data_IF_369231247547
#
_entry.id   IF_369231247547
#
_cell.length_a   1.000
_cell.length_b   1.000
_cell.length_c   1.000
_cell.angle_alpha   90.00
_cell.angle_beta   90.00
_cell.angle_gamma   90.00
#
_symmetry.space_group_name_H-M   'P 1'
#
loop_
_entity.id
_entity.type
_entity.pdbx_description
1 polymer ?
#
# COMPACT_ATOMS: atom_id res chain seq x y z
N UNK A 1 -16.41 17.98 -13.61
CA UNK A 1 -16.15 17.23 -12.64
C UNK A 1 -15.45 17.50 -11.63
N UNK A 2 -15.61 17.54 -10.39
CA UNK A 2 -14.77 18.02 -9.06
C UNK A 2 -13.55 17.03 -9.50
N UNK A 3 -12.18 17.10 -9.34
CA UNK A 3 -11.55 15.76 -8.78
C UNK A 3 -11.67 15.01 -7.69
N UNK A 4 -12.76 15.21 -6.72
CA UNK A 4 -13.02 14.03 -5.96
C UNK A 4 -14.32 13.16 -6.77
N UNK A 5 -14.90 13.84 -8.01
CA UNK A 5 -15.91 12.95 -8.87
C UNK A 5 -14.65 12.27 -9.75
N UNK A 6 -14.33 12.87 -10.06
CA UNK A 6 -12.88 11.93 -11.15
C UNK A 6 -12.12 10.51 -10.13
N UNK A 7 -11.87 10.85 -8.85
CA UNK A 7 -11.51 9.99 -8.30
C UNK A 7 -12.47 8.45 -7.83
N UNK A 8 -13.72 9.01 -7.83
CA UNK A 8 -15.03 8.43 -7.30
C UNK A 8 -15.15 7.20 -8.62
N UNK A 9 -14.96 7.84 -9.75
CA UNK A 9 -15.12 7.43 -10.96
C UNK A 9 -14.20 5.86 -11.50
N UNK A 10 -12.93 6.37 -11.25
CA UNK A 10 -12.26 5.62 -11.17
C UNK A 10 -12.04 4.75 -10.43
N UNK A 11 -12.11 4.67 -9.15
CA UNK A 11 -12.14 3.48 -7.84
C UNK A 11 -13.58 3.02 -8.56
N UNK A 12 -14.10 3.38 -9.35
CA UNK A 12 -15.51 2.16 -9.67
C UNK A 12 -15.04 1.48 -11.43
N UNK A 13 -14.36 1.91 -11.76
CA UNK A 13 -13.98 1.59 -12.71
C UNK A 13 -12.99 0.43 -13.08
N UNK A 14 -11.81 0.56 -12.04
CA UNK A 14 -11.01 -0.22 -11.26
C UNK A 14 -12.00 -1.45 -10.57
N UNK A 15 -12.51 -1.14 -9.38
CA UNK A 15 -13.36 -2.53 -9.33
C UNK A 15 -14.61 -3.26 -10.41
N UNK A 16 -14.77 -2.27 -11.34
CA UNK A 16 -15.16 -3.30 -12.47
C UNK A 16 -14.46 -3.96 -13.34
N UNK A 17 -12.82 -3.96 -13.41
CA UNK A 17 -11.77 -4.58 -13.60
C UNK A 17 -11.22 -5.56 -13.03
N UNK A 18 -12.00 -5.51 -11.94
CA UNK A 18 -11.33 -6.61 -10.43
C UNK A 18 -10.29 -6.08 -9.95
N UNK A 19 -9.79 -5.03 -10.46
CA UNK A 19 -8.44 -3.85 -9.87
C UNK A 19 -9.04 -3.83 -7.76
N UNK A 20 -8.06 -3.82 -7.37
CA UNK A 20 -8.67 -3.11 -5.93
C UNK A 20 -7.58 -1.57 -6.00
N UNK A 21 -7.85 -0.59 -5.70
CA UNK A 21 -7.59 0.42 -5.35
C UNK A 21 -7.64 1.07 -4.05
N UNK A 22 -7.00 1.87 -3.26
CA UNK A 22 -7.04 2.66 -1.81
C UNK A 22 -6.61 3.80 -1.95
N UNK A 23 -7.27 5.26 -1.57
CA UNK A 23 -6.74 6.55 -1.16
C UNK A 23 -5.42 6.07 -0.83
N UNK A 24 -4.48 7.28 -0.98
CA UNK A 24 -3.19 7.30 -0.37
C UNK A 24 -3.51 9.06 -0.21
N UNK A 25 -3.95 9.06 1.22
CA UNK A 25 -3.69 10.36 1.92
C UNK A 25 -2.30 10.80 2.24
N UNK A 26 -1.78 12.13 1.98
CA UNK A 26 -0.82 12.14 1.51
C UNK A 26 -0.48 13.33 2.94
N UNK A 27 0.20 14.05 3.53
CA UNK A 27 0.36 15.27 4.39
C UNK A 27 1.14 15.15 5.33
N UNK A 28 1.11 16.42 5.97
CA UNK A 28 1.80 16.64 7.61
C UNK A 28 0.90 16.82 8.60
N UNK A 29 1.21 16.42 9.95
CA UNK A 29 0.04 17.01 10.86
C UNK A 29 1.17 17.46 12.04
N UNK A 30 0.63 17.48 12.68
CA UNK A 30 1.61 18.33 14.14
C UNK A 30 0.80 17.41 15.20
N UNK A 31 2.01 17.10 16.23
CA UNK A 31 1.73 15.89 17.17
C UNK A 31 1.69 17.47 18.38
N UNK A 32 -0.06 17.40 19.09
CA UNK A 32 -0.39 18.70 19.66
C UNK A 32 -0.05 18.91 20.77
N UNK A 33 1.04 17.19 21.53
CA UNK A 33 1.36 17.37 22.78
C UNK A 33 2.98 17.76 22.39
N UNK A 34 3.60 17.94 21.53
CA UNK A 34 5.24 17.92 21.19
C UNK A 34 5.55 18.68 20.45
N UNK A 35 4.87 19.65 19.26
CA UNK A 35 4.48 20.27 18.16
C UNK A 35 5.48 19.48 17.33
N UNK A 36 5.85 18.42 17.65
CA UNK A 36 6.78 17.81 16.28
C UNK A 36 5.63 17.23 15.38
N UNK A 37 6.49 17.40 14.00
CA UNK A 37 5.69 17.19 12.84
C UNK A 37 5.40 15.50 12.88
N UNK A 38 4.38 14.97 12.51
CA UNK A 38 3.91 14.00 11.70
C UNK A 38 3.92 13.61 9.86
N UNK A 39 4.64 12.91 9.63
CA UNK A 39 4.85 12.34 8.38
C UNK A 39 3.64 11.37 7.88
N UNK A 40 2.66 11.15 6.54
CA UNK A 40 2.25 10.56 6.33
C UNK A 40 2.08 10.27 4.82
N UNK A 41 1.43 8.86 4.49
CA UNK A 41 1.20 8.44 3.42
C UNK A 41 2.30 8.16 2.39
N UNK A 42 2.35 7.76 1.35
CA UNK A 42 3.67 7.32 0.73
C UNK A 42 4.58 7.98 0.34
N UNK A 43 6.19 7.70 0.12
CA UNK A 43 7.23 8.67 -0.01
C UNK A 43 6.93 9.99 0.27
N UNK A 44 6.83 10.37 1.72
CA UNK A 44 6.90 11.07 2.42
C UNK A 44 7.46 11.03 4.10
N UNK A 45 8.59 9.75 3.83
CA UNK A 45 8.67 9.85 5.30
C UNK A 45 9.68 11.40 5.92
N UNK A 46 10.10 11.72 4.97
CA UNK A 46 11.17 13.14 5.21
C UNK A 46 10.91 14.05 4.29
N UNK A 47 11.11 15.37 4.30
CA UNK A 47 11.07 16.50 3.46
C UNK A 47 11.70 16.15 2.22
N UNK A 48 13.02 15.84 2.25
CA UNK A 48 13.80 15.71 1.01
C UNK A 48 12.89 14.65 0.16
N UNK A 49 12.21 13.74 0.38
CA UNK A 49 12.08 12.61 -0.05
C UNK A 49 10.39 13.39 -0.58
N UNK A 50 10.07 14.23 0.05
CA UNK A 50 8.64 14.99 -0.31
C UNK A 50 8.70 15.89 -1.62
N UNK A 51 9.94 16.45 -1.84
CA UNK A 51 10.27 17.50 -2.49
C UNK A 51 10.82 16.96 -4.12
N UNK A 52 11.32 15.02 -3.64
CA UNK A 52 11.33 14.21 -5.40
C UNK A 52 10.08 13.94 -5.76
N UNK A 53 9.64 13.25 -4.60
CA UNK A 53 8.13 12.59 -5.10
C UNK A 53 6.92 13.18 -4.55
N UNK A 54 6.06 12.92 -4.89
CA UNK A 54 4.80 13.22 -4.89
C UNK A 54 3.80 12.20 -5.36
N UNK A 55 3.60 11.21 -4.04
CA UNK A 55 2.76 9.96 -4.62
C UNK A 55 1.26 10.49 -5.25
N UNK A 56 0.65 9.48 -5.75
CA UNK A 56 -0.12 9.08 -6.31
C UNK A 56 -1.97 8.96 -5.28
N UNK A 57 -2.89 9.73 -5.55
CA UNK A 57 -4.29 9.87 -4.72
C UNK A 57 -4.82 8.75 -4.47
N UNK A 58 -4.47 8.00 -5.87
CA UNK A 58 -5.06 6.13 -5.67
C UNK A 58 -3.83 5.56 -6.06
N UNK A 59 -3.45 4.40 -5.17
CA UNK A 59 -2.76 2.94 -5.00
C UNK A 59 -3.45 2.62 -5.12
N UNK A 60 -3.44 0.65 -5.86
CA UNK A 60 -3.53 -0.64 -5.27
C UNK A 60 -2.64 -1.90 -6.64
N UNK A 61 -3.31 -2.92 -7.01
CA UNK A 61 -2.89 -3.79 -7.31
C UNK A 61 -4.12 -4.23 -8.65
N UNK A 62 -3.46 -3.83 -9.58
CA UNK A 62 -4.02 -4.72 -10.92
C UNK A 62 -3.66 -5.96 -11.19
N UNK A 63 -4.31 -7.49 -11.00
CA UNK A 63 -4.05 -8.36 -11.20
C UNK A 63 -3.62 -8.43 -12.53
N UNK A 64 -2.53 -8.91 -12.75
CA UNK A 64 -2.54 -9.37 -14.72
C UNK A 64 -2.05 -10.66 -14.68
N UNK A 65 -2.99 -11.41 -16.07
CA UNK A 65 -2.10 -12.92 -16.25
C UNK A 65 -0.51 -12.52 -16.95
N UNK A 66 0.36 -13.38 -16.43
CA UNK A 66 1.57 -13.55 -17.16
C UNK A 66 1.71 -14.44 -17.85
N UNK A 67 1.92 -13.48 -19.58
CA UNK A 67 1.73 -14.37 -20.35
C UNK A 67 3.32 -14.32 -21.07
N UNK A 68 3.26 -15.27 -22.16
CA UNK A 68 4.84 -15.69 -22.34
C UNK A 68 5.50 -14.33 -22.92
N UNK A 69 5.01 -13.05 -23.80
CA UNK A 69 5.71 -11.95 -23.60
C UNK A 69 6.30 -11.20 -22.44
N UNK A 70 6.01 -11.70 -21.84
CA UNK A 70 6.63 -11.39 -20.07
C UNK A 70 7.72 -11.72 -19.69
N UNK A 71 7.96 -12.96 -19.92
CA UNK A 71 8.99 -13.57 -19.36
C UNK A 71 9.88 -12.97 -20.08
N UNK A 72 11.28 -12.59 -18.71
CA UNK A 72 12.59 -12.11 -18.83
C UNK A 72 12.53 -10.45 -18.73
N UNK A 73 11.01 -10.05 -18.48
CA UNK A 73 10.73 -8.68 -17.66
C UNK A 73 10.59 -8.64 -16.41
N UNK A 74 11.10 -7.49 -15.69
CA UNK A 74 10.91 -6.61 -14.27
C UNK A 74 9.53 -7.01 -14.21
N UNK A 75 9.10 -7.33 -13.41
CA UNK A 75 7.46 -6.28 -12.69
C UNK A 75 7.47 -6.28 -11.36
N UNK A 76 7.32 -5.08 -10.58
CA UNK A 76 6.97 -4.61 -9.79
C UNK A 76 6.05 -5.48 -8.86
N UNK A 77 5.77 -6.22 -8.52
CA UNK A 77 4.60 -6.80 -7.63
C UNK A 77 4.17 -6.03 -6.28
N UNK A 78 2.84 -5.26 -5.78
CA UNK A 78 2.77 -5.16 -4.86
C UNK A 78 3.02 -5.64 -3.56
N UNK A 79 3.78 -5.06 -2.30
CA UNK A 79 4.70 -5.68 -0.97
C UNK A 79 4.01 -5.21 0.19
N UNK A 80 3.39 -6.39 0.44
CA UNK A 80 2.72 -5.51 2.12
C UNK A 80 3.75 -6.22 2.91
N UNK A 81 4.35 -5.79 3.88
CA UNK A 81 4.98 -6.18 5.01
C UNK A 81 4.54 -5.46 6.93
N UNK A 82 3.80 -6.27 7.04
CA UNK A 82 3.28 -6.70 8.49
C UNK A 82 4.53 -6.80 9.39
N UNK A 83 5.04 -5.96 10.34
CA UNK A 83 5.98 -5.95 11.51
C UNK A 83 5.15 -6.02 13.15
N UNK A 84 5.77 -6.86 13.32
CA UNK A 84 5.85 -7.31 14.96
C UNK A 84 7.21 -7.17 15.61
N UNK A 85 6.41 -6.89 17.21
CA UNK A 85 7.80 -7.03 17.66
C UNK A 85 8.43 -8.53 17.84
N UNK A 86 9.82 -8.20 18.35
CA UNK A 86 10.61 -9.34 18.67
C UNK A 86 9.62 -10.52 19.46
N UNK A 87 9.15 -10.60 20.27
CA UNK A 87 8.03 -11.48 21.32
C UNK A 87 7.07 -11.15 21.04
N UNK A 88 6.37 -10.88 20.01
CA UNK A 88 5.08 -10.96 19.51
C UNK A 88 4.50 -11.56 18.17
N UNK A 89 3.80 -12.78 18.65
CA UNK A 89 3.33 -14.06 17.60
C UNK A 89 2.09 -13.95 17.34
N UNK A 90 1.38 -13.17 18.40
CA UNK A 90 -0.04 -13.14 17.69
C UNK A 90 -0.18 -12.06 16.43
N UNK A 91 -1.25 -12.74 15.64
CA UNK A 91 -1.65 -12.04 14.41
C UNK A 91 -3.21 -11.90 14.30
N UNK A 92 -3.57 -10.72 14.38
CA UNK A 92 -5.39 -10.57 14.66
C UNK A 92 -6.13 -10.83 13.03
N UNK A 93 -7.29 -11.29 13.10
CA UNK A 93 -7.80 -11.43 11.95
C UNK A 93 -7.86 -10.91 10.99
N UNK A 94 -8.12 -9.42 11.09
CA UNK A 94 -8.54 -8.47 10.20
C UNK A 94 -6.84 -8.08 9.51
N UNK A 95 -5.58 -8.52 10.13
CA UNK A 95 -4.53 -8.68 9.54
C UNK A 95 -4.12 -9.26 8.82
N UNK A 96 -4.63 -10.59 9.00
CA UNK A 96 -4.43 -12.14 8.17
C UNK A 96 -5.28 -11.97 6.95
N UNK A 97 -6.84 -11.45 7.40
CA UNK A 97 -7.62 -10.91 6.07
C UNK A 97 -6.69 -10.05 5.41
N UNK A 98 -6.29 -9.16 5.18
CA UNK A 98 -5.57 -8.45 4.26
C UNK A 98 -4.29 -8.94 3.53
N UNK A 99 -3.65 -10.09 4.47
CA UNK A 99 -2.61 -10.59 4.22
C UNK A 99 -3.30 -11.68 3.10
N UNK A 100 -4.67 -12.35 3.06
CA UNK A 100 -4.99 -13.30 2.25
C UNK A 100 -5.68 -12.18 0.47
N UNK A 101 -6.01 -11.73 1.01
CA UNK A 101 -6.04 -10.34 0.07
C UNK A 101 -4.99 -10.00 -0.92
N UNK A 102 -3.91 -9.76 -0.55
CA UNK A 102 -2.36 -8.94 -1.13
C UNK A 102 -2.56 -10.63 -2.02
N UNK A 103 -2.50 -11.15 -1.36
CA UNK A 103 -1.97 -12.50 -2.09
C UNK A 103 -2.81 -13.07 -3.11
N UNK A 104 -4.20 -12.82 -2.39
CA UNK A 104 -5.18 -13.03 -3.72
C UNK A 104 -4.98 -12.60 -5.08
N UNK A 105 -4.82 -11.29 -5.19
CA UNK A 105 -4.24 -10.22 -5.99
C UNK A 105 -3.12 -10.42 -6.99
N UNK A 106 -1.91 -11.62 -6.14
CA UNK A 106 -0.77 -11.70 -7.12
C UNK A 106 0.34 -10.89 -6.04
N UNK A 107 0.01 -10.17 -5.14
CA UNK A 107 1.31 -9.87 -4.54
C UNK A 107 2.09 -10.56 -3.40
N UNK A 108 3.01 -9.51 -3.06
CA UNK A 108 3.69 -10.46 -1.68
C UNK A 108 3.17 -9.60 -0.35
N UNK A 109 3.05 -10.63 0.56
CA UNK A 109 2.75 -10.36 2.03
C UNK A 109 3.53 -10.74 2.83
N UNK A 110 4.26 -10.78 3.62
CA UNK A 110 4.92 -10.63 4.60
C UNK A 110 4.59 -10.32 6.16
N UNK A 111 4.50 -11.05 7.16
CA UNK A 111 4.42 -11.03 8.07
C UNK A 111 5.66 -11.42 9.19
N UNK A 112 6.68 -10.33 9.67
CA UNK A 112 7.45 -10.42 10.79
C UNK A 112 8.10 -9.93 11.43
N UNK A 113 8.55 -10.45 12.68
CA UNK A 113 8.88 -9.91 14.14
C UNK A 113 10.41 -10.10 14.04
N UNK A 114 11.07 -9.70 13.09
CA UNK A 114 12.72 -9.52 13.10
C UNK A 114 13.57 -11.10 12.95
N UNK A 115 12.83 -12.13 13.48
CA UNK A 115 13.96 -12.64 13.54
C UNK A 115 13.20 -14.40 12.68
N UNK A 116 11.96 -14.28 12.58
CA UNK A 116 11.68 -15.55 11.27
C UNK A 116 10.44 -14.29 10.59
N UNK A 117 9.78 -15.36 9.52
CA UNK A 117 8.39 -14.72 8.95
C UNK A 117 7.33 -15.80 9.98
N UNK A 118 5.90 -15.16 10.34
CA UNK A 118 5.36 -14.81 10.84
C UNK A 118 3.85 -16.13 9.92
#
# INVERSE_FOLDING_TARGET
MTEADVQNLQRLQASQRGWRVWRNNRGVLRNPDTGQPVRFGLANDNPSEAKIYASADLIGCAPTLILPEHVGHTLGLFLSIEVKASDVTRVPVAQRNWQTLVRSLGGYAIITNGKREL
#
